data_IF_196014766941
#
_entry.id   IF_196014766941
#
_cell.length_a   1.000
_cell.length_b   1.000
_cell.length_c   1.000
_cell.angle_alpha   90.00
_cell.angle_beta   90.00
_cell.angle_gamma   90.00
#
_symmetry.space_group_name_H-M   'P 1'
#
loop_
_entity.id
_entity.type
_entity.pdbx_description
1 polymer ?
#
# COMPACT_ATOMS: atom_id res chain seq x y z
N UNK A 1 -23.66 10.73 7.57
CA UNK A 1 -24.53 11.53 7.61
C UNK A 1 -25.06 9.89 8.43
N UNK A 2 -26.20 10.43 9.35
CA UNK A 2 -27.58 9.98 9.70
C UNK A 2 -28.56 10.39 10.28
N UNK A 3 -29.65 9.38 10.00
CA UNK A 3 -31.28 9.83 10.83
C UNK A 3 -31.39 8.91 11.29
N UNK A 4 -32.15 9.59 12.65
CA UNK A 4 -32.73 8.69 13.85
C UNK A 4 -34.35 8.81 13.87
N UNK A 5 -35.37 8.08 13.74
CA UNK A 5 -36.81 8.29 13.67
C UNK A 5 -37.23 7.69 14.60
N UNK A 6 -38.44 7.87 14.81
CA UNK A 6 -39.53 6.78 15.86
C UNK A 6 -40.78 6.63 15.31
N UNK A 7 -41.35 5.46 15.40
CA UNK A 7 -42.76 5.00 15.02
C UNK A 7 -43.80 5.33 15.96
N UNK A 8 -44.78 5.43 15.52
CA UNK A 8 -46.25 5.51 16.53
C UNK A 8 -45.99 4.52 17.81
N UNK A 9 -45.37 3.32 17.58
CA UNK A 9 -45.98 2.50 18.29
C UNK A 9 -44.72 2.46 19.35
N UNK A 10 -43.30 3.53 19.29
CA UNK A 10 -42.11 3.59 19.77
C UNK A 10 -41.26 3.14 19.34
N UNK A 11 -40.84 2.09 18.20
CA UNK A 11 -39.82 1.62 17.84
C UNK A 11 -38.48 3.13 17.24
N UNK A 12 -37.55 2.78 17.91
CA UNK A 12 -36.26 3.60 16.98
C UNK A 12 -35.94 3.16 16.11
N UNK A 13 -35.56 4.12 14.85
CA UNK A 13 -34.84 3.14 13.63
C UNK A 13 -33.81 4.74 13.31
N UNK A 14 -32.45 3.81 13.45
CA UNK A 14 -31.29 4.36 12.56
C UNK A 14 -30.79 4.10 11.73
N UNK A 15 -30.92 5.32 10.46
CA UNK A 15 -30.48 5.10 9.30
C UNK A 15 -28.86 5.72 9.21
N UNK A 16 -27.98 5.06 8.94
CA UNK A 16 -26.69 5.62 8.09
C UNK A 16 -26.66 5.68 6.36
N UNK A 17 -26.37 6.71 6.04
CA UNK A 17 -26.42 7.56 4.69
C UNK A 17 -25.19 7.58 4.13
N UNK A 18 -24.10 7.81 4.37
CA UNK A 18 -22.61 8.01 4.54
C UNK A 18 -22.03 7.66 5.18
N UNK A 19 -20.73 6.85 5.41
CA UNK A 19 -19.69 6.93 6.34
C UNK A 19 -19.96 7.87 7.09
N UNK A 20 -19.06 7.76 8.34
CA UNK A 20 -18.91 8.92 9.53
C UNK A 20 -17.09 8.83 9.49
N UNK A 21 -16.65 9.90 9.91
CA UNK A 21 -15.11 10.17 10.37
C UNK A 21 -15.42 9.59 11.57
N UNK A 22 -14.44 8.32 11.90
CA UNK A 22 -13.50 7.93 13.10
C UNK A 22 -12.40 8.53 12.88
N UNK A 23 -12.09 8.73 14.46
CA UNK A 23 -10.53 10.03 14.81
C UNK A 23 -9.22 8.72 14.35
N UNK A 24 -8.51 8.94 13.20
CA UNK A 24 -7.12 8.56 12.39
C UNK A 24 -6.43 7.88 13.62
N UNK A 25 -6.46 6.51 13.44
CA UNK A 25 -5.50 5.65 14.59
C UNK A 25 -4.33 6.20 14.43
N UNK A 26 -3.67 7.43 14.04
CA UNK A 26 -2.59 7.89 14.51
C UNK A 26 -2.97 9.09 15.69
N UNK A 27 -4.11 9.50 16.12
CA UNK A 27 -4.24 10.44 16.95
C UNK A 27 -4.17 9.55 18.28
N UNK A 28 -5.15 7.76 18.50
CA UNK A 28 -4.93 7.45 20.12
C UNK A 28 -4.47 5.84 19.13
N UNK A 29 -3.20 5.49 19.93
CA UNK A 29 -2.87 4.03 19.97
C UNK A 29 -3.87 3.02 21.04
N UNK A 30 -4.88 3.19 21.17
CA UNK A 30 -6.33 2.41 21.37
C UNK A 30 -7.04 2.63 20.27
N UNK A 31 -7.56 0.86 20.40
CA UNK A 31 -8.30 0.50 19.31
C UNK A 31 -9.68 0.69 19.90
N UNK A 32 -10.07 1.83 19.49
CA UNK A 32 -11.44 2.00 20.90
C UNK A 32 -12.72 2.94 19.70
N UNK A 33 -12.20 3.39 18.81
CA UNK A 33 -13.13 4.28 17.52
C UNK A 33 -13.75 3.52 17.25
N UNK A 34 -13.40 2.05 16.84
CA UNK A 34 -14.47 1.00 16.54
C UNK A 34 -16.03 1.54 17.02
N UNK A 35 -16.33 2.05 17.46
CA UNK A 35 -17.82 1.84 18.35
C UNK A 35 -17.66 3.70 19.12
N UNK A 36 -18.54 4.55 18.22
CA UNK A 36 -18.85 5.87 18.20
C UNK A 36 -20.34 5.93 18.98
N UNK A 37 -20.69 6.54 20.10
CA UNK A 37 -22.01 6.51 20.38
C UNK A 37 -22.46 7.90 20.92
N UNK A 38 -23.53 8.05 20.53
CA UNK A 38 -24.32 9.59 21.07
C UNK A 38 -23.97 9.38 22.51
N UNK A 39 -23.21 10.69 23.23
CA UNK A 39 -22.98 10.88 24.72
C UNK A 39 -24.72 11.44 25.07
N UNK A 40 -24.75 10.38 26.07
CA UNK A 40 -26.11 11.01 27.15
C UNK A 40 -26.43 12.85 27.16
N UNK A 41 -27.64 12.78 27.11
CA UNK A 41 -28.26 14.18 27.15
C UNK A 41 -28.29 14.19 25.67
N UNK A 42 -28.14 13.91 24.48
CA UNK A 42 -27.97 14.50 23.22
C UNK A 42 -29.58 13.99 22.40
N UNK A 43 -30.25 12.83 23.21
CA UNK A 43 -31.18 12.77 22.11
C UNK A 43 -32.33 12.36 23.59
N UNK A 44 -33.69 12.88 23.41
CA UNK A 44 -34.30 12.24 24.09
C UNK A 44 -35.64 11.63 23.41
N UNK A 45 -35.99 10.80 23.77
CA UNK A 45 -37.32 10.05 23.39
C UNK A 45 -38.36 9.98 24.32
N UNK A 46 -39.30 10.88 23.98
CA UNK A 46 -40.81 11.35 24.66
C UNK A 46 -41.81 10.83 23.73
N UNK A 47 -42.66 10.26 25.24
CA UNK A 47 -43.97 10.23 25.06
C UNK A 47 -45.26 11.06 26.23
N UNK A 48 -46.27 11.59 25.68
CA UNK A 48 -47.47 12.06 26.53
C UNK A 48 -47.93 10.91 27.02
N UNK A 49 -48.64 10.81 27.52
CA UNK A 49 -49.61 9.89 28.43
C UNK A 49 -51.04 11.02 29.20
N UNK A 50 -51.79 10.52 28.53
CA UNK A 50 -53.13 11.20 28.60
C UNK A 50 -53.85 10.23 29.42
N UNK A 51 -54.09 10.71 31.08
CA UNK A 51 -55.52 9.57 31.44
C UNK A 51 -56.59 10.73 31.85
N UNK A 52 -57.75 9.56 31.59
CA UNK A 52 -59.22 10.36 31.68
C UNK A 52 -59.99 9.30 32.45
N UNK A 53 -60.54 10.17 33.50
CA UNK A 53 -61.22 9.91 34.52
C UNK A 53 -62.88 9.38 34.20
N UNK A 54 -63.24 9.08 35.40
CA UNK A 54 -65.12 8.73 35.16
C UNK A 54 -66.17 9.94 34.37
N UNK A 55 -65.73 11.03 34.90
CA UNK A 55 -66.59 11.88 34.09
C UNK A 55 -66.13 12.90 33.46
N UNK A 56 -64.47 12.29 32.48
CA UNK A 56 -64.40 13.02 31.82
C UNK A 56 -63.38 13.99 32.07
N UNK A 57 -62.57 14.25 33.05
CA UNK A 57 -61.43 15.00 33.30
C UNK A 57 -60.34 14.49 32.80
N UNK A 58 -59.50 15.22 32.52
CA UNK A 58 -58.50 14.65 31.79
C UNK A 58 -56.91 15.44 32.41
N UNK A 59 -56.23 14.67 32.50
CA UNK A 59 -54.31 14.90 32.76
C UNK A 59 -53.41 14.38 31.81
N UNK A 60 -52.49 15.24 31.56
CA UNK A 60 -51.41 15.03 30.78
C UNK A 60 -50.27 14.97 31.58
N UNK A 61 -49.11 13.57 31.16
CA UNK A 61 -48.04 13.83 31.46
C UNK A 61 -46.82 13.70 30.51
N UNK A 62 -45.86 14.14 30.56
CA UNK A 62 -44.34 13.48 30.00
C UNK A 62 -43.33 12.28 30.17
N UNK A 63 -43.48 11.55 29.41
CA UNK A 63 -42.13 10.70 29.94
C UNK A 63 -41.30 10.45 29.03
N UNK A 64 -39.87 10.33 29.45
CA UNK A 64 -38.68 10.59 28.33
C UNK A 64 -37.63 9.63 28.61
N UNK A 65 -37.09 8.85 27.77
CA UNK A 65 -35.81 7.90 27.24
C UNK A 65 -34.79 8.86 27.17
N UNK A 66 -33.62 8.39 27.40
CA UNK A 66 -32.33 9.53 27.02
C UNK A 66 -32.03 8.54 26.39
N UNK A 67 -31.28 8.50 24.38
CA UNK A 67 -30.85 7.48 23.50
C UNK A 67 -29.59 7.56 23.85
N UNK A 68 -29.05 8.21 24.66
CA UNK A 68 -27.16 8.34 24.53
C UNK A 68 -26.74 6.65 24.84
N UNK A 69 -25.81 6.38 24.40
CA UNK A 69 -25.44 5.25 24.47
C UNK A 69 -26.13 3.60 24.07
N UNK A 70 -27.20 4.27 23.39
CA UNK A 70 -28.33 3.14 22.79
C UNK A 70 -27.92 3.23 21.46
N UNK A 71 -27.40 4.67 20.84
CA UNK A 71 -27.26 5.22 19.60
C UNK A 71 -25.65 4.76 19.24
N UNK A 72 -25.46 4.01 18.58
CA UNK A 72 -23.81 3.64 18.16
C UNK A 72 -23.70 3.23 16.90
N UNK A 73 -22.32 3.62 15.93
CA UNK A 73 -21.82 3.65 14.70
C UNK A 73 -20.44 3.08 15.05
N UNK A 74 -20.29 1.06 14.34
CA UNK A 74 -19.45 0.54 14.12
C UNK A 74 -18.57 1.19 13.09
N UNK A 75 -17.41 1.25 13.35
CA UNK A 75 -16.18 1.40 12.47
C UNK A 75 -15.91 0.18 11.05
N UNK A 76 -15.64 0.54 9.64
CA UNK A 76 -15.30 -0.78 9.24
C UNK A 76 -13.47 -0.33 8.28
N UNK A 77 -12.80 -0.48 9.05
CA UNK A 77 -11.18 -0.50 8.80
C UNK A 77 -11.17 -0.60 7.43
N UNK A 78 -9.94 -0.15 6.54
CA UNK A 78 -9.20 -1.04 5.01
C UNK A 78 -8.49 -2.14 5.05
N UNK A 79 -8.05 -2.59 4.26
CA UNK A 79 -7.26 -3.74 4.47
C UNK A 79 -6.42 -4.00 3.42
N UNK A 80 -5.53 -4.47 2.84
CA UNK A 80 -4.80 -5.09 1.30
C UNK A 80 -3.63 -6.02 1.44
N UNK A 81 -4.39 -7.04 0.53
CA UNK A 81 -3.26 -8.29 0.07
C UNK A 81 -2.38 -7.77 -0.85
N UNK A 82 -1.32 -8.52 -0.66
CA UNK A 82 -0.35 -8.29 -1.89
C UNK A 82 -0.43 -9.54 -2.32
N UNK A 83 0.04 -9.45 -3.57
CA UNK A 83 0.01 -10.56 -4.47
C UNK A 83 1.99 -10.62 -5.10
N UNK A 84 2.47 -11.57 -5.77
CA UNK A 84 3.08 -11.76 -6.78
C UNK A 84 3.18 -10.46 -7.30
N UNK A 85 3.91 -9.61 -7.46
CA UNK A 85 4.28 -8.74 -8.70
C UNK A 85 4.72 -9.51 -9.85
N UNK A 86 3.91 -8.98 -10.94
CA UNK A 86 4.13 -9.78 -12.49
C UNK A 86 5.52 -8.88 -13.27
N UNK A 87 6.32 -8.68 -13.17
CA UNK A 87 7.45 -7.81 -13.69
C UNK A 87 8.40 -8.59 -15.13
N UNK A 88 7.44 -10.08 -15.43
CA UNK A 88 8.37 -10.67 -16.59
C UNK A 88 8.45 -10.17 -17.47
N UNK A 89 8.13 -8.60 -18.30
CA UNK A 89 7.75 -7.67 -19.43
C UNK A 89 8.65 -6.55 -18.98
N UNK A 90 9.44 -6.51 -17.67
CA UNK A 90 10.15 -5.10 -17.36
C UNK A 90 12.01 -5.47 -18.04
N UNK A 91 12.38 -5.45 -18.65
CA UNK A 91 13.60 -5.42 -19.42
C UNK A 91 14.35 -4.71 -18.98
N UNK A 92 15.81 -4.02 -18.16
CA UNK A 92 16.78 -3.59 -18.72
C UNK A 92 18.22 -3.58 -19.58
N UNK A 93 18.38 -3.56 -20.58
CA UNK A 93 19.37 -3.88 -21.56
C UNK A 93 20.22 -2.36 -21.77
N UNK A 94 21.62 -2.88 -20.98
CA UNK A 94 22.86 -2.45 -21.71
C UNK A 94 23.31 -3.09 -22.73
N UNK A 95 24.28 -1.77 -23.41
CA UNK A 95 25.26 -2.65 -24.60
C UNK A 95 26.34 -2.02 -23.87
N UNK A 96 27.31 -3.23 -23.93
CA UNK A 96 29.17 -3.58 -23.33
C UNK A 96 29.81 -3.04 -24.43
N UNK A 97 29.72 -2.74 -25.42
CA UNK A 97 29.94 -2.03 -26.49
C UNK A 97 30.23 -0.60 -26.64
N UNK A 98 29.25 0.36 -25.62
CA UNK A 98 29.06 1.32 -24.99
C UNK A 98 29.79 1.57 -24.10
N UNK A 99 30.31 1.10 -23.42
CA UNK A 99 31.19 1.01 -21.75
C UNK A 99 32.71 1.04 -21.81
N UNK A 100 33.21 0.94 -23.24
CA UNK A 100 34.54 1.13 -23.33
C UNK A 100 35.43 2.43 -22.58
N UNK A 101 36.22 1.95 -22.08
CA UNK A 101 36.85 3.02 -21.45
C UNK A 101 36.08 4.30 -20.37
N UNK A 102 35.86 5.33 -20.62
CA UNK A 102 34.96 5.83 -19.66
C UNK A 102 33.76 6.09 -20.17
N UNK A 103 33.50 5.32 -21.00
CA UNK A 103 31.63 5.75 -21.53
C UNK A 103 31.24 4.87 -20.52
N UNK A 104 29.88 5.30 -20.52
CA UNK A 104 28.65 4.58 -19.66
C UNK A 104 27.76 4.04 -20.87
N UNK A 105 26.70 3.10 -20.22
CA UNK A 105 25.10 3.08 -21.13
C UNK A 105 24.45 2.38 -19.82
N UNK A 106 22.92 3.15 -20.10
CA UNK A 106 21.87 3.20 -19.23
C UNK A 106 20.47 2.79 -20.10
N UNK A 107 19.78 1.68 -19.18
CA UNK A 107 18.78 1.77 -19.48
C UNK A 107 17.34 1.76 -17.78
N UNK A 108 16.44 1.90 -18.31
CA UNK A 108 15.38 2.58 -17.39
C UNK A 108 13.47 1.74 -18.52
N UNK A 109 13.36 1.95 -16.66
CA UNK A 109 12.09 0.83 -16.29
C UNK A 109 11.20 0.83 -15.37
N UNK A 110 9.63 1.54 -15.70
CA UNK A 110 8.88 1.53 -14.42
C UNK A 110 8.54 0.18 -13.67
N UNK A 111 8.56 0.20 -12.57
CA UNK A 111 7.78 -0.86 -11.97
C UNK A 111 5.86 -0.52 -11.36
N UNK A 112 6.04 1.02 -11.15
CA UNK A 112 5.01 1.08 -10.71
C UNK A 112 3.56 0.67 -11.12
N UNK A 113 3.27 0.63 -12.53
CA UNK A 113 2.11 -0.41 -12.26
C UNK A 113 2.27 -1.98 -12.62
N UNK A 114 3.29 -2.54 -12.23
CA UNK A 114 3.38 -4.26 -11.49
C UNK A 114 3.21 -3.89 -10.31
N UNK A 115 3.72 -2.95 -9.21
CA UNK A 115 3.56 -2.52 -7.95
C UNK A 115 1.71 -2.90 -7.50
N UNK A 116 1.39 -1.34 -8.12
CA UNK A 116 0.07 -1.27 -7.80
C UNK A 116 -0.88 -2.66 -8.49
N UNK A 117 -0.69 -3.11 -9.59
CA UNK A 117 -1.33 -4.51 -9.93
C UNK A 117 -1.58 -5.39 -8.52
N UNK A 118 -0.50 -5.53 -8.56
CA UNK A 118 0.05 -6.87 -7.07
C UNK A 118 -0.93 -6.37 -6.13
N UNK A 119 -1.20 -5.00 -5.66
CA UNK A 119 -2.36 -4.34 -4.58
C UNK A 119 -3.28 -4.86 -4.83
N UNK A 120 -4.00 -5.79 -4.21
CA UNK A 120 -5.54 -5.73 -3.82
C UNK A 120 -6.24 -5.21 -2.39
N UNK A 121 -6.96 -3.74 -2.59
CA UNK A 121 -6.73 -3.32 -1.58
C UNK A 121 -8.83 -3.41 -1.08
N UNK A 122 -9.23 -3.29 -0.40
CA UNK A 122 -10.60 -3.50 0.47
C UNK A 122 -10.41 -2.26 1.45
N UNK A 123 -11.65 -1.34 0.77
CA UNK A 123 -11.93 -0.73 1.86
C UNK A 123 -12.97 -0.50 2.42
N UNK A 124 -13.64 -1.57 2.72
CA UNK A 124 -14.53 -1.90 4.02
C UNK A 124 -15.76 -1.32 3.59
N UNK A 125 -16.82 -0.85 4.41
CA UNK A 125 -18.52 -0.34 3.96
C UNK A 125 -18.28 0.96 3.96
N UNK A 126 -16.56 2.10 4.44
CA UNK A 126 -17.10 2.91 4.33
C UNK A 126 -16.81 3.63 2.57
N UNK A 127 -16.37 2.40 1.93
CA UNK A 127 -16.34 3.01 0.19
C UNK A 127 -15.22 3.14 0.15
N UNK A 128 -14.90 3.38 -1.64
CA UNK A 128 -13.11 3.54 -2.03
C UNK A 128 -13.02 5.02 -1.66
N UNK A 129 -11.77 5.17 -1.14
CA UNK A 129 -10.82 6.25 -0.71
C UNK A 129 -9.35 5.99 -2.00
N UNK A 130 -8.33 5.86 -1.41
CA UNK A 130 -7.32 6.12 -2.84
C UNK A 130 -6.13 4.62 -2.20
N UNK A 131 -5.37 4.06 -3.40
CA UNK A 131 -4.61 3.37 -3.39
C UNK A 131 -3.17 3.49 -3.80
N UNK A 132 -2.30 3.82 -3.06
CA UNK A 132 -0.77 4.47 -3.45
C UNK A 132 0.41 3.41 -3.03
N UNK A 133 1.17 3.43 -3.78
CA UNK A 133 2.63 2.71 -3.57
C UNK A 133 3.79 3.85 -3.87
N UNK A 134 4.15 3.37 -2.58
CA UNK A 134 5.33 4.25 -2.08
C UNK A 134 6.36 3.90 -1.32
N UNK A 135 7.48 4.74 -1.17
CA UNK A 135 8.59 3.82 -0.36
C UNK A 135 9.76 3.03 -1.03
N UNK A 136 10.10 2.86 -2.65
CA UNK A 136 10.57 2.00 -3.14
C UNK A 136 12.15 1.76 -2.50
N UNK A 137 12.49 0.54 -3.02
CA UNK A 137 13.85 0.29 -2.15
C UNK A 137 14.56 -0.94 -2.21
N UNK A 138 15.28 -0.94 -3.11
CA UNK A 138 16.22 -1.81 -3.44
C UNK A 138 17.19 -2.58 -2.44
N UNK A 139 17.05 -3.90 -2.43
CA UNK A 139 18.24 -5.08 -1.68
C UNK A 139 18.64 -5.83 -2.51
N UNK A 140 20.26 -6.53 -1.45
CA UNK A 140 20.87 -7.36 -2.40
C UNK A 140 20.34 -8.91 -1.42
N UNK A 141 19.84 -9.30 -2.12
CA UNK A 141 19.45 -11.05 -1.66
C UNK A 141 20.62 -12.33 -1.10
N UNK A 142 21.55 -11.93 -2.76
CA UNK A 142 22.93 -12.63 -2.90
C UNK A 142 23.52 -11.60 -3.46
N UNK A 143 25.08 -11.45 -2.86
CA UNK A 143 25.79 -10.97 -3.49
C UNK A 143 27.07 -11.05 -4.28
N UNK A 144 26.97 -12.57 -4.61
CA UNK A 144 27.68 -12.93 -5.67
C UNK A 144 26.67 -12.96 -6.98
N UNK A 145 26.93 -11.63 -8.09
CA UNK A 145 26.17 -11.72 -9.14
C UNK A 145 26.24 -13.09 -10.11
N UNK A 146 27.75 -13.77 -10.28
CA UNK A 146 27.38 -14.62 -11.33
C UNK A 146 28.60 -14.43 -12.38
N UNK A 147 28.36 -13.00 -12.50
CA UNK A 147 29.15 -11.94 -14.02
C UNK A 147 30.81 -12.11 -13.41
N UNK A 148 31.41 -11.46 -14.34
CA UNK A 148 32.50 -10.90 -14.73
C UNK A 148 32.94 -10.05 -15.03
N UNK A 149 34.07 -8.98 -14.95
CA UNK A 149 34.43 -7.95 -15.40
C UNK A 149 36.21 -8.12 -15.70
N UNK A 150 36.82 -8.45 -17.10
CA UNK A 150 38.24 -8.05 -16.86
C UNK A 150 38.30 -9.38 -16.29
N UNK A 151 37.94 -10.60 -16.56
CA UNK A 151 38.13 -12.32 -15.81
C UNK A 151 37.89 -12.13 -13.83
N UNK A 152 37.44 -10.53 -13.45
CA UNK A 152 37.10 -10.15 -12.30
C UNK A 152 35.88 -10.78 -12.12
N UNK A 153 35.15 -11.25 -10.95
CA UNK A 153 33.86 -11.70 -10.04
C UNK A 153 33.22 -10.37 -9.78
N UNK A 154 32.22 -10.20 -10.34
CA UNK A 154 31.52 -8.87 -9.96
C UNK A 154 30.80 -9.00 -8.54
N UNK A 155 30.84 -8.54 -7.43
CA UNK A 155 29.75 -8.49 -6.08
C UNK A 155 29.00 -7.15 -6.18
N UNK A 156 27.46 -7.39 -5.99
CA UNK A 156 26.72 -6.91 -5.48
C UNK A 156 26.70 -6.09 -4.23
N UNK A 157 26.71 -5.12 -4.02
CA UNK A 157 26.43 -4.45 -2.80
C UNK A 157 25.68 -3.35 -2.59
N UNK A 158 24.81 -2.95 -1.44
CA UNK A 158 23.96 -1.77 -1.54
C UNK A 158 24.88 -0.73 -1.19
N UNK A 159 24.58 0.32 -1.74
CA UNK A 159 25.57 1.38 -1.35
C UNK A 159 24.58 2.64 -1.24
N UNK A 160 24.06 3.28 0.01
CA UNK A 160 23.03 4.21 -0.16
C UNK A 160 21.49 3.53 -0.35
N UNK A 161 21.05 4.15 -1.42
CA UNK A 161 19.74 3.58 -2.25
C UNK A 161 20.30 2.52 -2.95
N UNK A 162 20.99 2.71 -3.57
CA UNK A 162 21.79 1.70 -5.00
C UNK A 162 21.86 0.60 -4.76
N UNK A 163 22.33 -0.33 -5.85
CA UNK A 163 23.15 -1.56 -6.05
C UNK A 163 24.10 -1.35 -6.95
N UNK A 164 25.61 -1.70 -6.29
CA UNK A 164 26.55 -1.39 -7.01
C UNK A 164 27.05 -2.90 -7.20
N UNK A 165 27.34 -3.15 -8.73
CA UNK A 165 27.95 -3.91 -8.70
C UNK A 165 29.40 -4.11 -9.53
N UNK A 166 30.64 -4.74 -8.55
CA UNK A 166 31.62 -3.82 -8.36
C UNK A 166 33.21 -5.51 -8.44
N UNK A 167 33.93 -4.91 -9.28
CA UNK A 167 35.24 -6.00 -9.05
C UNK A 167 36.35 -5.55 -8.04
N UNK A 168 37.28 -5.66 -7.87
CA UNK A 168 38.20 -5.48 -7.09
C UNK A 168 39.06 -4.27 -7.84
N UNK A 169 38.87 -4.11 -8.83
CA UNK A 169 39.68 -3.11 -9.65
C UNK A 169 38.34 -1.99 -10.00
N UNK A 170 37.22 -1.64 -9.47
CA UNK A 170 36.36 -0.83 -9.47
C UNK A 170 34.69 -1.38 -9.44
N UNK A 171 34.18 -0.14 -9.68
CA UNK A 171 32.31 -0.20 -10.18
C UNK A 171 32.57 -0.71 -11.61
N UNK A 172 31.48 -1.29 -11.88
CA UNK A 172 31.14 -2.16 -13.59
C UNK A 172 29.63 -1.61 -13.36
N UNK A 173 28.75 -1.56 -12.39
CA UNK A 173 27.51 -1.28 -12.37
C UNK A 173 27.00 -0.60 -11.18
N UNK A 174 25.68 0.45 -11.86
CA UNK A 174 24.56 0.52 -10.66
C UNK A 174 23.32 0.81 -11.20
N UNK A 175 22.42 0.04 -10.02
CA UNK A 175 21.20 0.35 -9.90
C UNK A 175 20.34 0.72 -9.00
N UNK A 176 19.72 2.13 -9.84
CA UNK A 176 18.50 2.51 -8.44
C UNK A 176 17.42 2.65 -8.82
N UNK A 177 16.83 3.26 -8.02
CA UNK A 177 15.27 3.67 -8.36
C UNK A 177 14.73 5.03 -7.35
N UNK A 178 13.76 5.83 -8.73
CA UNK A 178 13.31 6.69 -8.35
C UNK A 178 12.13 6.19 -7.43
N UNK A 179 11.80 7.65 -6.40
CA UNK A 179 10.35 7.68 -5.92
C UNK A 179 9.18 7.00 -6.60
N UNK A 180 9.37 7.55 -7.97
CA UNK A 180 8.14 7.01 -8.72
C UNK A 180 8.09 5.22 -9.42
N UNK A 181 9.22 4.48 -8.52
CA UNK A 181 9.06 2.85 -9.54
C UNK A 181 9.92 2.79 -10.58
N UNK A 182 10.33 4.07 -10.89
CA UNK A 182 11.45 4.08 -12.16
C UNK A 182 12.79 3.23 -11.55
N UNK A 183 13.49 2.02 -12.17
CA UNK A 183 14.44 1.58 -12.16
C UNK A 183 15.35 2.10 -13.29
N UNK A 184 16.91 2.29 -13.17
CA UNK A 184 17.45 2.42 -13.85
C UNK A 184 18.90 1.51 -13.30
N UNK A 185 19.39 1.12 -15.13
CA UNK A 185 20.21 0.17 -15.08
C UNK A 185 21.73 1.15 -15.26
N UNK A 186 22.37 1.33 -14.98
CA UNK A 186 23.61 2.14 -15.62
C UNK A 186 24.89 1.04 -15.44
N UNK A 187 25.37 0.70 -17.04
CA UNK A 187 26.88 0.15 -16.89
C UNK A 187 27.70 1.40 -16.93
N UNK A 188 28.95 0.91 -16.51
CA UNK A 188 30.13 1.95 -16.66
C UNK A 188 31.66 0.82 -16.75
N UNK A 189 31.50 -0.54 -17.35
CA UNK A 189 32.58 -1.16 -17.40
C UNK A 189 32.23 -2.42 -18.43
N UNK A 190 32.79 -3.23 -19.40
CA UNK A 190 32.21 -4.31 -20.02
C UNK A 190 32.28 -5.57 -19.09
N UNK A 191 31.32 -6.24 -19.73
CA UNK A 191 31.11 -7.74 -18.81
C UNK A 191 32.35 -8.90 -19.42
N UNK A 192 32.15 -9.79 -19.17
CA UNK A 192 33.21 -10.83 -19.64
C UNK A 192 31.45 -11.82 -20.41
N UNK A 193 31.84 -11.51 -21.40
CA UNK A 193 30.89 -12.42 -22.26
C UNK A 193 31.50 -14.09 -22.55
N UNK A 194 30.88 -15.24 -22.60
CA UNK A 194 31.85 -16.61 -22.86
C UNK A 194 32.38 -16.44 -24.38
N UNK A 195 33.50 -16.87 -24.44
CA UNK A 195 33.97 -17.04 -25.94
C UNK A 195 32.81 -17.77 -27.03
N UNK A 196 32.77 -17.08 -27.56
CA UNK A 196 32.22 -18.22 -28.93
C UNK A 196 32.75 -19.79 -29.03
N UNK A 197 33.43 -20.13 -28.98
CA UNK A 197 34.37 -21.45 -29.08
C UNK A 197 33.49 -22.30 -27.93
N UNK A 198 32.74 -21.92 -26.68
CA UNK A 198 32.59 -22.74 -25.49
C UNK A 198 31.58 -22.69 -25.31
N UNK A 199 30.33 -22.31 -25.96
CA UNK A 199 29.06 -22.28 -25.90
C UNK A 199 28.43 -22.20 -27.59
N UNK A 200 27.75 -23.36 -27.32
CA UNK A 200 27.20 -23.81 -29.18
C UNK A 200 25.71 -22.97 -29.10
N UNK A 201 25.26 -22.60 -28.15
CA UNK A 201 24.48 -21.67 -28.57
C UNK A 201 24.25 -20.22 -29.07
N UNK A 202 25.10 -19.92 -29.34
CA UNK A 202 25.31 -18.37 -29.82
C UNK A 202 24.58 -17.22 -28.67
N UNK A 203 24.57 -17.23 -26.98
CA UNK A 203 23.42 -16.51 -26.69
C UNK A 203 24.33 -15.62 -26.19
N UNK A 204 25.95 -15.66 -26.31
CA UNK A 204 26.62 -14.43 -25.71
C UNK A 204 26.87 -13.29 -26.01
N UNK A 205 25.48 -13.03 -26.60
CA UNK A 205 24.94 -11.64 -27.00
C UNK A 205 24.14 -10.86 -25.42
N UNK A 206 23.71 -11.71 -25.03
CA UNK A 206 23.25 -10.88 -23.53
C UNK A 206 23.61 -11.82 -22.21
N UNK A 207 24.12 -10.71 -21.27
CA UNK A 207 24.12 -11.71 -20.22
C UNK A 207 23.34 -11.04 -19.25
N UNK A 208 22.33 -11.92 -18.51
CA UNK A 208 21.39 -11.37 -17.44
C UNK A 208 22.11 -11.44 -15.94
N UNK A 209 21.67 -10.59 -14.76
CA UNK A 209 21.91 -11.43 -13.61
C UNK A 209 20.91 -12.35 -13.27
N UNK A 210 21.32 -13.38 -12.58
CA UNK A 210 20.54 -14.74 -12.06
C UNK A 210 19.33 -13.50 -11.32
N UNK A 211 17.86 -14.49 -11.54
CA UNK A 211 16.96 -14.69 -10.65
C UNK A 211 17.47 -14.27 -9.15
N UNK A 212 16.16 -13.37 -8.27
CA UNK A 212 16.92 -13.60 -6.96
C UNK A 212 17.99 -13.04 -6.50
N UNK A 213 18.33 -12.38 -7.18
CA UNK A 213 19.88 -11.57 -6.69
C UNK A 213 19.62 -10.12 -5.84
N UNK A 214 19.10 -9.65 -6.21
CA UNK A 214 18.35 -8.06 -6.21
C UNK A 214 16.90 -8.02 -6.00
N UNK A 215 16.69 -7.44 -4.67
CA UNK A 215 14.82 -7.37 -4.75
C UNK A 215 14.52 -6.07 -4.61
N UNK A 216 13.61 -5.46 -5.47
CA UNK A 216 12.85 -4.29 -4.99
C UNK A 216 11.19 -4.68 -4.16
N UNK A 217 11.24 -3.73 -3.68
CA UNK A 217 10.35 -3.48 -2.38
C UNK A 217 9.52 -2.55 -2.10
N UNK A 218 8.42 -2.29 -1.91
CA UNK A 218 7.62 -0.88 -2.07
C UNK A 218 6.56 -1.19 -0.89
N UNK A 219 6.03 0.03 -0.13
CA UNK A 219 5.26 0.24 0.50
C UNK A 219 3.75 0.61 -0.29
N UNK A 220 2.56 -0.17 -0.04
CA UNK A 220 1.18 -0.16 -0.40
C UNK A 220 0.11 0.88 0.89
N UNK A 221 0.03 1.50 0.73
CA UNK A 221 -0.87 2.75 1.31
C UNK A 221 -2.28 2.52 0.88
N UNK A 222 -3.41 1.98 1.34
CA UNK A 222 -4.64 2.00 1.15
C UNK A 222 -5.54 3.26 1.90
N UNK A 223 -6.49 3.51 1.59
CA UNK A 223 -7.23 4.65 2.41
C UNK A 223 -8.98 4.76 2.06
N UNK A 224 -9.64 4.29 2.54
CA UNK A 224 -11.23 4.24 2.37
C UNK A 224 -11.79 5.95 2.62
N UNK A 225 -13.16 5.81 2.67
CA UNK A 225 -13.92 7.13 2.13
C UNK A 225 -14.00 7.85 3.83
N UNK A 226 -13.35 7.29 4.81
CA UNK A 226 -13.36 8.56 6.17
C UNK A 226 -12.41 8.80 6.35
N UNK A 227 -11.39 7.96 5.79
CA UNK A 227 -9.93 8.34 6.04
C UNK A 227 -9.14 7.32 6.55
N UNK A 228 -9.47 6.35 7.63
CA UNK A 228 -9.05 5.36 7.79
C UNK A 228 -7.92 4.36 6.61
N UNK A 229 -6.87 4.01 7.33
CA UNK A 229 -5.41 3.39 6.91
C UNK A 229 -5.11 2.17 6.60
N UNK A 230 -4.63 1.56 5.73
CA UNK A 230 -4.25 0.26 6.11
C UNK A 230 -2.85 0.04 5.16
N UNK A 231 -1.75 -0.64 5.58
CA UNK A 231 -0.14 -0.54 4.96
C UNK A 231 0.15 -2.05 4.70
N UNK A 232 0.83 -2.59 3.21
CA UNK A 232 1.19 -4.09 3.21
C UNK A 232 2.79 -3.69 2.51
N UNK A 233 3.77 -4.49 2.72
CA UNK A 233 4.77 -4.67 1.89
C UNK A 233 5.17 -5.83 1.27
#
# INVERSE_FOLDING_TARGET
>A
MFRISVASNGTVTLTQSAELDHLPEDVDNSNDNNLISLANGKVLLSATVTVVDGDNDTATGTVSADLGGNIRFEDDVPSVTINAVADGGITLTTQDAQTIDAASDTATGSFAAAFLAAAVPSYGADGPGTTTVSGYSLSVTDSNSGLTSNGLAITLTKVGSDIVGSTSAGRCSRISVASNGTVTLTQSAELDHLPEDVDNSNDNNLISLANGKVLLSATVTVVDGDNDTATGR
#
